data_IF_403192003763
#
_entry.id   IF_403192003763
#
_cell.length_a   1.000
_cell.length_b   1.000
_cell.length_c   1.000
_cell.angle_alpha   90.00
_cell.angle_beta   90.00
_cell.angle_gamma   90.00
#
_symmetry.space_group_name_H-M   'P 1'
#
loop_
_entity.id
_entity.type
_entity.pdbx_description
1 polymer ?
#
# COMPACT_ATOMS: atom_id res chain seq x y z
N UNK A 1 -21.76 -5.72 4.28
CA UNK A 1 -21.24 -4.36 3.74
C UNK A 1 -19.51 -4.52 3.79
N UNK A 2 -19.58 -4.70 1.91
CA UNK A 2 -17.87 -4.54 1.50
C UNK A 2 -16.85 -3.12 1.61
N UNK A 3 -17.22 -2.81 2.47
CA UNK A 3 -16.69 -1.79 2.62
C UNK A 3 -15.52 -1.90 3.49
N UNK A 4 -14.01 -1.66 3.02
CA UNK A 4 -12.81 -1.14 4.16
C UNK A 4 -12.90 -0.72 5.02
N UNK A 5 -13.25 -0.99 6.41
CA UNK A 5 -13.23 -0.22 7.69
C UNK A 5 -11.47 0.07 8.31
N UNK A 6 -11.16 1.20 8.82
CA UNK A 6 -9.99 1.36 9.78
C UNK A 6 -9.76 -0.31 10.60
N UNK A 7 -10.40 -1.04 11.17
CA UNK A 7 -9.74 -2.35 11.93
C UNK A 7 -9.23 -3.33 10.72
N UNK A 8 -10.11 -3.16 9.70
CA UNK A 8 -10.44 -4.27 8.97
C UNK A 8 -8.52 -3.78 8.10
N UNK A 9 -8.50 -3.05 7.31
CA UNK A 9 -7.45 -2.40 6.75
C UNK A 9 -5.99 -2.71 7.73
N UNK A 10 -6.18 -2.41 9.25
CA UNK A 10 -5.14 -2.82 10.15
C UNK A 10 -5.02 -4.16 10.58
N UNK A 11 -5.60 -5.31 10.46
CA UNK A 11 -5.39 -6.60 10.92
C UNK A 11 -5.05 -7.11 9.39
N UNK A 12 -5.73 -6.88 8.46
CA UNK A 12 -5.36 -7.05 6.79
C UNK A 12 -3.72 -6.82 6.56
N UNK A 13 -3.07 -5.78 7.55
CA UNK A 13 -1.74 -5.26 7.13
C UNK A 13 -0.94 -6.10 8.02
N UNK A 14 -1.27 -6.30 9.26
CA UNK A 14 -0.55 -6.87 10.56
C UNK A 14 -0.70 -8.73 9.73
N UNK A 15 -1.37 -9.49 9.38
CA UNK A 15 -2.17 -10.71 9.64
C UNK A 15 -1.61 -11.00 7.92
N UNK A 16 -1.76 -10.17 7.36
CA UNK A 16 -1.69 -10.83 6.12
C UNK A 16 -0.42 -10.16 5.06
N UNK A 17 -0.71 -8.45 4.96
CA UNK A 17 0.49 -7.81 4.54
C UNK A 17 2.08 -8.26 4.87
N UNK A 18 2.48 -7.82 5.87
CA UNK A 18 3.50 -8.62 6.74
C UNK A 18 4.39 -9.65 6.53
N UNK A 19 3.94 -10.48 6.63
CA UNK A 19 3.94 -11.93 6.63
C UNK A 19 4.37 -12.07 4.82
N UNK A 20 3.60 -11.72 4.04
CA UNK A 20 3.61 -12.08 2.63
C UNK A 20 4.76 -11.22 2.25
N UNK A 21 5.08 -9.73 2.58
CA UNK A 21 6.18 -8.38 2.44
C UNK A 21 7.48 -9.11 2.80
N UNK A 22 7.65 -9.76 3.64
CA UNK A 22 8.62 -10.58 4.89
C UNK A 22 9.37 -11.67 4.11
N UNK A 23 8.31 -12.03 3.25
CA UNK A 23 8.53 -13.72 3.03
C UNK A 23 9.19 -13.77 1.31
N UNK A 24 9.06 -12.68 0.74
CA UNK A 24 9.32 -12.18 -1.11
C UNK A 24 10.86 -11.33 -0.29
N UNK A 25 11.57 -11.21 0.82
CA UNK A 25 12.49 -9.65 1.28
C UNK A 25 13.42 -10.67 0.51
N UNK A 26 14.42 -10.02 0.27
CA UNK A 26 15.58 -10.90 -0.55
C UNK A 26 17.00 -10.38 0.35
N UNK A 27 16.54 -9.53 1.36
CA UNK A 27 18.14 -8.75 2.18
C UNK A 27 17.32 -7.87 3.14
N UNK A 28 18.49 -7.76 3.95
CA UNK A 28 18.17 -7.18 5.11
C UNK A 28 17.75 -5.58 4.81
N UNK A 29 17.47 -5.03 3.65
CA UNK A 29 17.46 -3.81 3.18
C UNK A 29 16.03 -3.57 3.41
N UNK A 30 14.65 -2.20 3.74
CA UNK A 30 14.03 -1.69 4.21
C UNK A 30 12.96 -2.11 3.06
N UNK A 31 11.83 -2.32 2.83
CA UNK A 31 11.09 -2.65 1.88
C UNK A 31 10.02 -1.20 1.81
N UNK A 32 10.33 -0.67 0.61
CA UNK A 32 9.58 0.52 -0.06
C UNK A 32 7.70 0.02 -0.16
N UNK A 33 7.28 0.33 0.81
CA UNK A 33 5.39 0.51 0.38
C UNK A 33 4.98 1.92 -0.09
N UNK A 34 4.54 1.85 -1.58
CA UNK A 34 3.87 2.63 -2.08
C UNK A 34 2.28 3.08 -2.18
N UNK A 35 1.78 3.47 -1.56
CA UNK A 35 0.52 4.16 -1.32
C UNK A 35 -0.52 4.61 -1.83
N UNK A 36 -1.51 4.84 -2.53
CA UNK A 36 -2.30 5.89 -2.89
C UNK A 36 -3.03 7.42 -1.64
N UNK A 37 -2.62 8.44 -1.62
CA UNK A 37 -2.79 9.41 -0.50
C UNK A 37 -4.01 9.68 0.04
N UNK A 38 -4.85 8.08 0.00
CA UNK A 38 -6.31 8.13 0.59
C UNK A 38 -5.96 8.27 2.66
N UNK A 39 -6.93 8.95 3.06
CA UNK A 39 -6.97 9.26 4.62
C UNK A 39 -6.85 7.73 5.17
N UNK A 40 -7.17 6.75 4.77
CA UNK A 40 -7.07 5.63 5.76
C UNK A 40 -5.38 5.21 5.87
N UNK A 41 -4.83 5.34 4.95
CA UNK A 41 -2.87 4.97 4.84
C UNK A 41 -2.38 5.86 5.82
N UNK A 42 -2.95 7.57 6.40
CA UNK A 42 -2.37 8.29 7.23
C UNK A 42 -2.87 7.36 8.84
N UNK A 43 -3.07 6.79 9.19
CA UNK A 43 -3.43 6.60 10.20
C UNK A 43 -1.92 5.52 11.15
N UNK A 44 -1.84 6.18 12.51
CA UNK A 44 -0.33 5.96 13.10
C UNK A 44 -0.27 4.79 13.70
N UNK A 45 -1.55 4.17 13.85
CA UNK A 45 -1.34 2.45 13.81
C UNK A 45 -0.44 1.62 12.86
N UNK A 46 -0.75 2.16 11.18
CA UNK A 46 -0.29 1.36 10.01
C UNK A 46 1.30 1.66 10.07
N UNK A 47 1.13 3.05 10.13
CA UNK A 47 3.08 3.72 10.07
C UNK A 47 3.84 2.99 11.34
N UNK A 48 3.31 2.59 12.41
CA UNK A 48 3.77 2.26 13.76
C UNK A 48 4.66 0.94 13.31
N UNK A 49 3.32 -0.38 13.01
CA UNK A 49 3.42 -1.32 12.29
C UNK A 49 4.23 -1.81 11.33
N UNK A 50 4.04 -0.17 10.43
CA UNK A 50 5.43 -0.66 9.14
C UNK A 50 6.84 -0.53 9.83
N UNK A 51 6.84 1.01 10.85
CA UNK A 51 8.22 0.93 10.90
C UNK A 51 8.81 -0.09 11.39
N UNK A 52 7.93 -0.78 12.26
CA UNK A 52 8.65 -1.87 13.12
C UNK A 52 8.79 -2.51 12.53
N UNK A 53 8.31 -3.14 11.41
CA UNK A 53 9.18 -3.88 10.48
C UNK A 53 9.56 -4.02 9.17
N UNK A 54 10.52 -3.13 9.49
CA UNK A 54 11.13 -2.14 8.77
C UNK A 54 10.99 -1.98 7.37
N UNK A 55 9.50 -1.38 7.09
CA UNK A 55 8.70 -0.46 5.80
C UNK A 55 8.78 0.51 6.06
N UNK A 56 9.70 0.85 4.76
CA UNK A 56 8.88 2.79 4.57
C UNK A 56 7.95 2.67 3.55
N UNK A 57 7.13 3.44 4.24
CA UNK A 57 5.81 3.78 3.93
C UNK A 57 5.73 5.33 2.92
N UNK A 58 5.33 5.67 1.62
CA UNK A 58 5.76 6.33 0.40
C UNK A 58 4.16 6.89 0.29
N UNK A 59 3.49 7.92 1.03
CA UNK A 59 2.59 8.23 0.68
C UNK A 59 2.56 9.19 -0.50
N UNK A 60 2.17 9.35 -1.51
CA UNK A 60 1.48 10.45 -2.18
C UNK A 60 1.42 11.80 -2.04
N UNK A 61 0.81 11.80 -0.23
CA UNK A 61 0.47 13.49 0.01
C UNK A 61 1.46 14.09 0.54
N UNK A 62 2.75 14.29 -0.35
CA UNK A 62 4.09 14.95 -0.09
C UNK A 62 5.30 14.94 -0.69
N UNK A 63 4.33 15.01 -2.52
CA UNK A 63 5.35 15.56 -3.55
C UNK A 63 5.56 14.50 -4.92
N UNK A 64 5.31 14.83 -5.98
CA UNK A 64 4.95 14.71 -7.16
C UNK A 64 3.62 13.68 -7.78
N UNK A 65 3.10 12.84 -6.96
CA UNK A 65 2.06 12.14 -7.50
C UNK A 65 0.46 12.81 -7.31
N UNK A 66 0.56 14.16 -7.76
CA UNK A 66 -1.03 15.44 -7.53
C UNK A 66 -2.23 13.60 -7.44
N UNK A 67 -3.07 14.49 -6.63
CA UNK A 67 -4.42 12.95 -6.33
C UNK A 67 -5.15 12.90 -7.41
N UNK A 68 -4.88 13.38 -8.64
CA UNK A 68 -5.44 13.30 -9.94
C UNK A 68 -5.00 12.64 -10.73
N UNK A 69 -3.73 11.90 -10.23
CA UNK A 69 -2.48 11.54 -11.32
C UNK A 69 -2.43 10.08 -11.40
N UNK A 70 -3.21 9.70 -10.22
CA UNK A 70 -2.54 8.20 -9.50
C UNK A 70 -3.05 6.74 -10.15
N UNK A 71 -4.31 6.96 -10.83
CA UNK A 71 -5.12 6.10 -11.95
C UNK A 71 -3.73 5.96 -13.19
N UNK A 72 -2.99 6.80 -13.25
CA UNK A 72 -2.27 6.86 -14.76
C UNK A 72 -0.62 6.93 -14.09
N UNK A 73 -0.67 6.69 -12.91
CA UNK A 73 1.14 6.43 -12.29
C UNK A 73 0.95 5.38 -11.55
N UNK A 74 0.35 4.86 -10.56
CA UNK A 74 -0.11 4.00 -10.44
C UNK A 74 0.40 2.71 -11.17
N UNK A 75 1.47 1.74 -10.60
CA UNK A 75 1.65 0.66 -11.67
C UNK A 75 1.27 -0.44 -11.42
N UNK A 76 0.46 -0.41 -10.01
CA UNK A 76 -0.78 -1.76 -10.25
C UNK A 76 -2.38 -1.36 -11.05
N UNK A 77 -2.42 -0.20 -10.71
CA UNK A 77 -3.63 0.18 -11.56
C UNK A 77 -3.34 0.13 -13.53
N UNK A 78 -2.66 0.55 -13.85
CA UNK A 78 -1.39 0.46 -15.50
C UNK A 78 -1.27 -0.41 -15.64
N UNK A 79 -0.42 -1.27 -14.97
CA UNK A 79 0.16 -2.12 -15.39
C UNK A 79 -0.43 -4.03 -14.76
N UNK A 80 -1.54 -3.50 -14.02
CA UNK A 80 -2.10 -5.45 -13.13
C UNK A 80 -3.56 -5.26 -13.80
N UNK A 81 -4.22 -4.21 -13.17
CA UNK A 81 -5.62 -3.63 -13.07
C UNK A 81 -5.95 -3.37 -14.43
N UNK A 82 -5.32 -2.90 -15.27
CA UNK A 82 -5.94 -2.36 -16.95
C UNK A 82 -5.58 -3.75 -17.58
N UNK A 83 -5.19 -4.78 -17.52
CA UNK A 83 -5.11 -5.40 -18.60
C UNK A 83 -6.18 -6.46 -17.90
N UNK A 84 -6.44 -6.58 -16.95
CA UNK A 84 -7.17 -8.04 -15.87
C UNK A 84 -8.45 -7.29 -16.57
N UNK A 85 -8.72 -5.71 -16.25
CA UNK A 85 -9.93 -5.05 -16.62
C UNK A 85 -10.68 -5.06 -18.20
N UNK A 86 -9.34 -5.44 -19.21
CA UNK A 86 -9.94 -5.76 -20.26
C UNK A 86 -10.38 -6.94 -20.92
N UNK A 87 -10.41 -7.80 -19.99
CA UNK A 87 -10.38 -9.28 -20.33
C UNK A 87 -11.73 -9.83 -19.53
N UNK A 88 -12.13 -9.10 -18.47
CA UNK A 88 -13.45 -9.14 -17.88
C UNK A 88 -14.46 -8.56 -18.78
#
# INVERSE_FOLDING_TARGET
NGWTDHDICERWFSDVFIPEASSHRVNNKPSILTLDGHSLHEQSAIQRIAYNNHIIIFCNGTSIVTSKTMHKLQPLDVIVFSPVQRKW
#
